data_IF_503522590368
#
_entry.id   IF_503522590368
#
_cell.length_a   1.000
_cell.length_b   1.000
_cell.length_c   1.000
_cell.angle_alpha   90.00
_cell.angle_beta   90.00
_cell.angle_gamma   90.00
#
_symmetry.space_group_name_H-M   'P 1'
#
loop_
_entity.id
_entity.type
_entity.pdbx_description
1 polymer ?
#
# COMPACT_ATOMS: atom_id res chain seq x y z
N UNK A 1 1.34 -37.52 -7.70
CA UNK A 1 0.67 -36.15 -6.87
C UNK A 1 1.20 -34.65 -7.99
N UNK A 2 0.73 -34.80 -9.42
CA UNK A 2 1.28 -34.11 -10.21
C UNK A 2 -0.14 -33.24 -10.71
N UNK A 3 -0.46 -32.17 -11.24
CA UNK A 3 -1.27 -31.29 -11.82
C UNK A 3 -2.64 -31.83 -11.38
N UNK A 4 -3.11 -30.66 -10.51
CA UNK A 4 -4.23 -29.61 -10.81
C UNK A 4 -3.74 -28.52 -11.00
N UNK A 5 -4.03 -28.13 -12.26
CA UNK A 5 -3.55 -27.03 -12.94
C UNK A 5 -4.92 -25.52 -12.36
N UNK A 6 -4.65 -25.25 -11.46
CA UNK A 6 -5.63 -24.24 -10.79
C UNK A 6 -5.23 -23.29 -11.99
N UNK A 7 -6.75 -22.67 -12.88
CA UNK A 7 -7.01 -21.73 -13.50
C UNK A 7 -6.83 -20.56 -12.91
N UNK A 8 -6.07 -20.08 -12.90
CA UNK A 8 -5.26 -18.58 -12.29
C UNK A 8 -6.13 -17.53 -13.73
N UNK A 9 -7.32 -17.31 -13.63
CA UNK A 9 -7.86 -16.66 -13.87
C UNK A 9 -7.80 -14.71 -13.48
N UNK A 10 -6.55 -14.38 -14.01
CA UNK A 10 -6.22 -13.15 -14.30
C UNK A 10 -6.40 -12.53 -13.13
N UNK A 11 -6.43 -11.98 -12.21
CA UNK A 11 -7.22 -10.37 -11.45
C UNK A 11 -6.07 -9.67 -12.00
N UNK A 12 -6.44 -9.21 -13.31
CA UNK A 12 -6.22 -7.91 -13.66
C UNK A 12 -7.07 -7.08 -12.76
N UNK A 13 -6.81 -6.59 -11.41
CA UNK A 13 -7.35 -5.66 -11.09
C UNK A 13 -6.83 -4.62 -11.35
N UNK A 14 -6.84 -3.98 -11.72
CA UNK A 14 -6.09 -2.84 -12.30
C UNK A 14 -4.87 -2.30 -11.23
N UNK A 15 -3.85 -1.89 -11.45
CA UNK A 15 -2.73 -1.46 -9.99
C UNK A 15 -3.31 -0.03 -10.39
N UNK A 16 -4.55 0.71 -10.69
CA UNK A 16 -5.11 1.83 -10.47
C UNK A 16 -6.02 2.24 -9.45
N UNK A 17 -6.43 0.51 -8.48
CA UNK A 17 -7.61 0.54 -7.17
C UNK A 17 -6.78 0.52 -6.47
N UNK A 18 -5.82 -0.15 -6.59
CA UNK A 18 -4.44 0.02 -5.15
C UNK A 18 -3.71 1.02 -5.11
N UNK A 19 -3.13 1.96 -6.35
CA UNK A 19 -2.56 3.04 -5.92
C UNK A 19 -3.43 4.02 -4.85
N UNK A 20 -4.95 4.28 -5.26
CA UNK A 20 -5.41 5.29 -4.83
C UNK A 20 -6.06 4.97 -2.86
N UNK A 21 -5.43 3.81 -2.52
CA UNK A 21 -5.62 3.54 -1.07
C UNK A 21 -4.54 4.21 -0.08
N UNK A 22 -3.37 4.78 -0.97
CA UNK A 22 -1.77 5.47 -0.08
C UNK A 22 -2.26 6.93 0.45
N UNK A 23 -2.89 7.40 -1.02
CA UNK A 23 -3.64 8.50 -1.32
C UNK A 23 -4.91 8.78 -0.45
N UNK A 24 -5.54 8.06 -0.18
CA UNK A 24 -6.71 7.85 0.75
C UNK A 24 -6.25 8.49 2.12
N UNK A 25 -5.36 8.51 3.01
CA UNK A 25 -4.70 8.41 4.32
C UNK A 25 -5.02 10.28 4.45
N UNK A 26 -4.98 11.07 3.12
CA UNK A 26 -4.13 12.17 2.34
C UNK A 26 -5.16 13.15 1.85
N UNK A 27 -6.82 12.80 1.79
CA UNK A 27 -7.54 13.45 1.65
C UNK A 27 -8.28 14.60 3.47
N UNK A 28 -8.08 13.72 4.23
CA UNK A 28 -8.38 14.20 5.56
C UNK A 28 -7.28 15.45 5.86
N UNK A 29 -6.27 14.81 5.53
CA UNK A 29 -5.16 15.57 5.68
C UNK A 29 -5.45 17.26 4.84
N UNK A 30 -5.33 16.88 3.74
CA UNK A 30 -5.60 17.82 2.63
C UNK A 30 -6.79 18.58 3.37
N UNK A 31 -7.90 18.47 3.40
CA UNK A 31 -8.79 18.65 3.82
C UNK A 31 -8.65 19.80 5.52
N UNK A 32 -8.00 18.86 6.12
CA UNK A 32 -7.84 19.45 7.66
C UNK A 32 -6.88 20.85 7.37
N UNK A 33 -6.04 20.67 6.36
CA UNK A 33 -5.19 21.43 6.45
C UNK A 33 -5.36 22.49 5.66
N UNK A 34 -5.85 22.82 4.49
CA UNK A 34 -6.45 23.71 3.49
C UNK A 34 -7.70 24.02 4.41
N UNK A 35 -8.88 23.73 4.98
CA UNK A 35 -9.88 24.22 5.14
C UNK A 35 -9.94 26.19 5.87
N UNK A 36 -8.92 26.49 5.95
CA UNK A 36 -8.99 28.03 6.52
C UNK A 36 -8.10 28.53 5.08
N UNK A 37 -7.65 28.22 3.87
CA UNK A 37 -7.12 28.86 3.06
C UNK A 37 -8.11 28.99 1.70
N UNK A 38 -8.12 30.15 0.79
CA UNK A 38 -8.93 30.43 -0.08
C UNK A 38 -9.00 29.43 -1.39
N UNK A 39 -7.48 28.64 -2.03
CA UNK A 39 -7.45 28.09 -2.65
C UNK A 39 -6.33 27.43 -2.16
N UNK A 40 -6.20 26.07 -3.31
CA UNK A 40 -4.80 24.88 -2.81
C UNK A 40 -3.55 25.63 -3.12
N UNK A 41 -3.49 26.66 -3.88
CA UNK A 41 -1.89 27.20 -4.16
C UNK A 41 -1.62 28.46 -3.09
N UNK A 42 -2.69 29.11 -2.31
CA UNK A 42 -2.07 29.88 -1.18
C UNK A 42 -1.86 28.74 0.09
N UNK A 43 -2.56 27.60 0.52
CA UNK A 43 -2.67 26.31 1.25
C UNK A 43 -1.34 26.11 0.60
N UNK A 44 -0.91 25.23 -0.06
CA UNK A 44 0.83 24.77 -0.15
C UNK A 44 1.48 25.86 0.05
N UNK A 45 1.58 27.18 -0.40
CA UNK A 45 2.52 28.29 -0.37
C UNK A 45 2.43 28.61 1.31
N UNK A 46 1.41 28.70 1.99
CA UNK A 46 1.57 29.16 3.41
C UNK A 46 1.92 28.61 4.17
N UNK A 47 2.10 26.85 3.97
CA UNK A 47 2.40 25.37 4.61
C UNK A 47 3.61 25.32 4.00
N UNK A 48 4.31 25.33 2.85
CA UNK A 48 5.52 24.93 2.60
C UNK A 48 6.86 25.50 3.11
N UNK A 49 6.31 26.99 3.53
CA UNK A 49 7.55 27.51 3.74
C UNK A 49 7.08 27.36 5.40
N UNK A 50 6.85 26.46 6.26
CA UNK A 50 6.34 26.88 7.81
C UNK A 50 7.71 25.65 8.10
N UNK A 51 8.08 26.48 9.68
CA UNK A 51 9.21 25.99 10.18
C UNK A 51 8.61 24.97 10.70
N UNK A 52 6.96 24.25 10.50
CA UNK A 52 6.84 23.05 11.26
C UNK A 52 7.24 21.92 10.11
N UNK A 53 7.76 20.93 10.55
CA UNK A 53 7.64 19.43 9.63
C UNK A 53 6.42 19.33 9.68
N UNK A 54 5.49 18.92 10.50
CA UNK A 54 3.84 18.02 9.87
C UNK A 54 3.31 19.20 8.82
N UNK A 55 3.54 20.65 9.03
CA UNK A 55 2.47 21.42 7.95
C UNK A 55 3.34 21.37 6.71
N UNK A 56 4.81 21.30 6.52
CA UNK A 56 5.70 21.18 5.17
C UNK A 56 5.56 19.92 4.66
N UNK A 57 5.29 18.75 5.11
CA UNK A 57 4.62 17.35 5.20
C UNK A 57 3.29 17.56 4.20
N UNK A 58 2.95 18.03 5.24
CA UNK A 58 1.22 18.43 4.76
C UNK A 58 1.34 19.22 3.49
N UNK A 59 1.84 20.24 3.27
CA UNK A 59 2.22 21.08 1.93
C UNK A 59 2.56 20.16 0.60
N UNK A 60 3.57 19.10 0.67
CA UNK A 60 3.98 18.14 0.04
C UNK A 60 2.90 16.55 -0.40
N UNK A 61 2.18 16.46 0.65
CA UNK A 61 0.94 16.06 0.47
C UNK A 61 -0.47 16.32 -0.34
N UNK A 62 -0.24 17.56 -0.25
CA UNK A 62 -1.22 18.66 -0.75
C UNK A 62 -0.81 18.95 -2.20
N UNK A 63 0.68 18.71 -3.01
CA UNK A 63 1.35 19.18 -3.64
C UNK A 63 0.86 17.79 -4.95
N UNK A 64 1.48 16.20 -3.98
CA UNK A 64 0.84 15.13 -4.70
C UNK A 64 -0.46 14.78 -4.98
N UNK A 65 -1.16 15.40 -4.10
CA UNK A 65 -2.74 14.86 -4.47
C UNK A 65 -3.14 15.84 -5.73
N UNK A 66 -2.93 16.88 -5.63
CA UNK A 66 -3.32 17.98 -6.10
C UNK A 66 -2.16 18.44 -7.72
N UNK A 67 -1.48 17.26 -8.20
CA UNK A 67 -0.49 17.67 -9.44
C UNK A 67 -0.69 17.85 -10.58
N UNK A 68 -1.69 18.13 -11.21
CA UNK A 68 -2.43 18.44 -12.19
C UNK A 68 -2.18 19.82 -12.04
N UNK A 69 -2.78 20.58 -10.82
CA UNK A 69 -2.96 21.87 -10.83
C UNK A 69 -1.78 22.81 -10.39
N UNK A 70 -0.66 22.44 -9.51
CA UNK A 70 0.74 22.39 -9.09
C UNK A 70 1.89 22.14 -9.70
N UNK A 71 1.77 21.38 -10.57
CA UNK A 71 2.84 21.22 -11.25
C UNK A 71 3.23 22.36 -11.98
N UNK A 72 2.53 22.60 -12.60
CA UNK A 72 2.58 24.08 -13.28
C UNK A 72 3.82 25.51 -12.83
N UNK A 73 2.88 25.48 -11.21
CA UNK A 73 3.77 26.79 -10.41
C UNK A 73 4.81 26.36 -10.03
N UNK A 74 4.87 25.00 -9.37
CA UNK A 74 5.80 24.48 -8.80
C UNK A 74 7.04 22.65 -9.21
N UNK A 75 8.51 23.60 -9.12
CA UNK A 75 9.12 22.07 -9.91
C UNK A 75 9.11 20.91 -9.07
N UNK A 76 8.37 20.09 -9.30
CA UNK A 76 8.80 18.33 -8.54
C UNK A 76 9.67 18.46 -7.91
N UNK A 77 10.93 18.19 -8.45
CA UNK A 77 12.50 18.41 -7.79
C UNK A 77 12.52 18.97 -6.68
N UNK A 78 11.45 20.34 -6.93
CA UNK A 78 12.03 21.28 -5.27
C UNK A 78 11.51 20.63 -4.19
N UNK A 79 10.46 20.15 -4.86
CA UNK A 79 9.00 19.14 -3.60
C UNK A 79 10.09 17.97 -3.08
N UNK A 80 10.74 17.16 -4.10
CA UNK A 80 11.54 16.11 -3.99
C UNK A 80 12.86 16.29 -2.62
N UNK A 81 13.39 17.69 -3.22
CA UNK A 81 14.44 18.35 -2.19
C UNK A 81 13.85 18.23 -0.90
N UNK A 82 12.74 19.43 -0.76
CA UNK A 82 12.40 19.58 0.26
C UNK A 82 11.67 18.26 1.08
N UNK A 83 11.20 16.99 0.67
CA UNK A 83 11.09 16.07 1.45
C UNK A 83 12.27 15.12 1.72
N UNK A 84 13.44 15.00 1.24
CA UNK A 84 14.66 14.45 1.17
C UNK A 84 15.14 14.62 2.54
N UNK A 85 15.18 16.53 2.79
CA UNK A 85 15.86 17.26 3.56
C UNK A 85 15.00 16.22 4.89
N UNK A 86 13.99 16.56 4.73
CA UNK A 86 12.94 16.20 6.19
C UNK A 86 13.24 14.72 6.28
N UNK A 87 13.99 13.15 4.97
CA UNK A 87 14.05 12.46 5.53
C UNK A 87 15.62 12.40 6.00
N UNK A 88 16.37 13.40 5.66
CA UNK A 88 17.84 13.77 6.03
C UNK A 88 17.95 13.56 7.59
N UNK A 89 16.78 13.91 8.07
CA UNK A 89 16.25 14.71 9.64
C UNK A 89 15.58 13.46 10.18
N UNK A 90 15.28 12.57 9.71
CA UNK A 90 14.60 11.15 10.40
C UNK A 90 13.15 11.39 10.19
N UNK A 91 12.60 12.25 9.99
CA UNK A 91 11.03 12.53 9.80
C UNK A 91 10.61 10.74 9.20
N UNK A 92 9.79 10.02 10.09
CA UNK A 92 9.58 9.12 9.91
C UNK A 92 8.58 9.09 8.85
N UNK A 93 7.11 9.89 8.48
CA UNK A 93 6.35 10.26 7.87
C UNK A 93 6.95 10.43 6.34
N UNK A 94 7.86 11.13 6.26
CA UNK A 94 8.81 11.90 5.14
C UNK A 94 9.38 10.80 4.73
N UNK A 95 10.30 9.30 5.31
CA UNK A 95 10.68 8.54 5.04
C UNK A 95 9.93 7.44 4.52
N UNK A 96 8.42 7.21 4.79
CA UNK A 96 7.52 6.54 4.26
C UNK A 96 6.64 7.32 2.89
N UNK A 97 6.28 8.66 3.21
CA UNK A 97 6.09 9.28 1.96
C UNK A 97 6.97 9.38 0.55
N UNK A 98 8.65 8.97 0.84
CA UNK A 98 9.48 9.09 -0.27
C UNK A 98 9.69 7.67 -0.79
N UNK A 99 9.72 6.55 0.04
CA UNK A 99 9.34 5.22 -0.31
C UNK A 99 8.42 4.97 -1.16
N UNK A 100 7.40 5.70 -0.24
CA UNK A 100 6.22 5.44 -1.62
C UNK A 100 6.07 6.07 -3.22
N UNK A 101 6.59 7.07 -3.47
CA UNK A 101 7.00 7.91 -4.73
C UNK A 101 8.00 6.94 -5.11
N UNK A 102 9.45 6.09 -4.94
CA UNK A 102 10.27 5.42 -5.40
C UNK A 102 9.38 4.06 -5.78
N UNK A 103 7.99 3.61 -4.92
CA UNK A 103 8.13 2.74 -4.72
C UNK A 103 7.42 2.64 -6.03
N UNK A 104 6.21 3.56 -6.61
CA UNK A 104 5.00 3.84 -7.68
C UNK A 104 5.52 4.50 -8.79
N UNK A 105 7.03 4.87 -8.44
CA UNK A 105 7.74 5.85 -9.70
C UNK A 105 6.66 6.86 -10.00
N UNK A 106 6.22 7.78 -8.80
CA UNK A 106 5.60 8.52 -9.35
C UNK A 106 6.55 10.13 -9.85
N UNK A 107 6.68 10.48 -11.26
CA UNK A 107 7.00 11.39 -11.34
C UNK A 107 8.77 11.51 -11.13
N UNK A 108 9.05 9.95 -10.58
CA UNK A 108 10.67 9.92 -10.63
C UNK A 108 10.84 8.04 -11.59
N UNK A 109 11.73 8.09 -12.11
CA UNK A 109 12.37 6.73 -12.30
C UNK A 109 11.70 5.49 -10.75
N UNK A 110 11.03 4.45 -11.55
CA UNK A 110 10.34 3.78 -10.23
C UNK A 110 12.03 2.92 -9.44
N UNK A 111 12.21 3.28 -8.34
CA UNK A 111 13.42 2.51 -7.56
C UNK A 111 12.91 1.49 -6.25
N UNK A 112 12.56 0.27 -6.55
CA UNK A 112 12.23 -0.49 -5.21
C UNK A 112 13.29 -0.94 -4.46
N UNK A 113 14.21 -0.91 -4.65
CA UNK A 113 15.17 -0.77 -3.82
C UNK A 113 15.99 0.41 -3.10
N UNK A 114 15.72 1.26 -3.72
CA UNK A 114 15.66 2.97 -2.33
C UNK A 114 14.27 2.94 -1.87
N UNK A 115 12.72 2.68 -2.35
CA UNK A 115 11.77 2.22 -1.34
C UNK A 115 12.17 1.72 -0.01
N UNK A 116 13.24 0.21 -0.27
CA UNK A 116 13.50 -0.78 0.79
C UNK A 116 14.63 -0.11 1.63
N UNK A 117 15.35 0.29 1.09
CA UNK A 117 16.19 0.93 1.83
C UNK A 117 15.99 2.34 2.48
N UNK A 118 14.71 3.61 2.33
CA UNK A 118 13.99 4.27 3.08
C UNK A 118 13.24 3.46 4.07
N UNK A 119 12.56 2.20 4.07
CA UNK A 119 11.77 1.92 4.77
C UNK A 119 12.30 1.37 6.11
N UNK A 120 13.72 0.49 5.47
CA UNK A 120 14.55 0.16 6.46
C UNK A 120 15.02 1.29 7.71
N UNK A 121 15.02 2.64 7.37
CA UNK A 121 15.72 3.44 8.26
C UNK A 121 14.25 4.16 9.30
N UNK A 122 13.78 3.54 9.56
CA UNK A 122 12.27 3.49 10.33
C UNK A 122 12.51 2.46 11.09
N UNK A 123 12.63 3.33 12.40
CA UNK A 123 12.61 1.88 13.71
C UNK A 123 11.07 1.07 13.65
N UNK A 124 11.14 -0.15 13.96
CA UNK A 124 10.27 -1.14 13.93
C UNK A 124 9.47 -0.44 15.05
N UNK A 125 9.51 -0.17 16.19
CA UNK A 125 8.42 0.80 17.08
C UNK A 125 7.53 1.68 16.74
N UNK A 126 7.99 2.34 15.19
CA UNK A 126 7.45 3.37 14.57
C UNK A 126 6.41 3.35 13.28
N UNK A 127 6.55 1.87 13.29
CA UNK A 127 5.63 1.92 12.09
C UNK A 127 4.29 1.91 12.29
N UNK A 128 3.93 2.39 10.97
CA UNK A 128 2.55 2.65 11.25
C UNK A 128 1.83 1.43 10.10
N UNK A 129 0.08 1.53 10.21
CA UNK A 129 -0.49 0.59 9.02
C UNK A 129 0.06 0.43 7.72
N UNK A 130 0.08 1.82 7.40
CA UNK A 130 0.81 2.45 6.27
C UNK A 130 2.24 1.56 5.81
N UNK A 131 2.65 2.01 7.28
CA UNK A 131 4.39 1.57 6.72
C UNK A 131 4.20 -0.01 6.82
N UNK A 132 3.64 -1.13 7.18
CA UNK A 132 3.67 -2.80 7.04
C UNK A 132 2.45 -2.47 5.60
N UNK A 133 2.42 -1.88 5.04
CA UNK A 133 1.15 -2.00 4.40
C UNK A 133 2.15 -1.78 2.73
N UNK A 134 2.82 -0.99 2.84
CA UNK A 134 3.74 -0.14 2.04
C UNK A 134 4.81 -1.50 1.81
N UNK A 135 4.97 -1.85 2.29
CA UNK A 135 6.12 -3.01 2.76
C UNK A 135 5.66 -4.39 2.53
N UNK A 136 4.30 -4.89 2.72
CA UNK A 136 3.62 -6.47 2.09
C UNK A 136 3.39 -5.68 0.61
N UNK A 137 3.25 -4.56 0.42
CA UNK A 137 3.41 -4.35 -1.56
C UNK A 137 4.70 -4.49 -2.21
N UNK A 138 5.62 -3.85 -1.52
CA UNK A 138 7.09 -4.24 -1.88
C UNK A 138 7.10 -5.83 -2.03
N UNK A 139 7.48 -6.42 -0.82
CA UNK A 139 7.34 -7.96 -1.11
C UNK A 139 6.86 -8.99 -2.11
N UNK A 140 5.91 -8.41 -1.92
CA UNK A 140 4.49 -9.32 -2.97
C UNK A 140 5.05 -8.47 -4.67
N UNK A 141 5.20 -7.39 -4.71
CA UNK A 141 6.25 -7.02 -5.64
C UNK A 141 6.97 -7.89 -6.11
N UNK A 142 8.31 -7.89 -5.39
CA UNK A 142 9.52 -8.16 -5.74
C UNK A 142 8.93 -10.02 -6.21
N UNK A 143 8.23 -10.86 -4.95
CA UNK A 143 7.60 -12.16 -5.46
C UNK A 143 7.29 -12.27 -6.36
N UNK A 144 6.46 -11.05 -7.30
CA UNK A 144 5.68 -11.68 -8.69
C UNK A 144 6.69 -11.20 -9.82
N UNK A 145 7.84 -10.59 -9.46
CA UNK A 145 8.47 -9.61 -10.91
C UNK A 145 9.75 -11.00 -10.76
N UNK A 146 9.73 -11.68 -10.46
CA UNK A 146 10.98 -12.67 -10.86
C UNK A 146 10.11 -14.28 -10.02
N UNK A 147 9.83 -15.07 -11.29
CA UNK A 147 9.45 -16.46 -10.94
C UNK A 147 10.73 -17.33 -10.61
N UNK A 148 12.27 -16.87 -11.21
CA UNK A 148 13.18 -18.14 -10.68
C UNK A 148 13.27 -17.43 -9.12
N UNK A 149 13.42 -16.87 -8.65
CA UNK A 149 13.36 -16.46 -7.10
C UNK A 149 13.93 -17.49 -6.12
N UNK A 150 14.81 -18.06 -6.05
CA UNK A 150 15.13 -18.87 -5.00
C UNK A 150 14.31 -18.55 -3.50
N UNK A 151 13.83 -16.82 -3.20
CA UNK A 151 13.42 -16.54 -1.81
C UNK A 151 11.86 -16.26 -1.77
N UNK A 152 11.59 -17.23 -3.13
CA UNK A 152 9.71 -16.86 -3.14
C UNK A 152 9.05 -17.31 -1.88
N UNK A 153 9.25 -17.94 -1.33
CA UNK A 153 8.95 -18.53 0.52
C UNK A 153 9.18 -17.33 1.48
N UNK A 154 10.18 -17.12 1.20
CA UNK A 154 10.65 -15.82 2.25
C UNK A 154 10.05 -14.40 2.11
N UNK A 155 9.70 -14.07 0.51
CA UNK A 155 8.99 -13.13 0.35
C UNK A 155 7.60 -13.35 0.96
N UNK A 156 6.97 -14.13 0.44
CA UNK A 156 5.30 -14.37 0.67
C UNK A 156 5.50 -14.43 2.31
N UNK A 157 6.27 -14.53 3.00
CA UNK A 157 6.00 -14.86 4.22
C UNK A 157 6.36 -13.37 4.58
N UNK A 158 7.21 -12.67 4.16
CA UNK A 158 7.52 -11.49 4.97
C UNK A 158 6.69 -10.32 4.18
N UNK A 159 5.94 -10.47 2.96
CA UNK A 159 4.60 -9.61 2.79
C UNK A 159 3.43 -10.60 3.75
N UNK A 160 3.11 -11.58 4.12
CA UNK A 160 1.93 -12.40 4.75
C UNK A 160 1.92 -11.27 5.73
N UNK A 161 3.12 -11.55 6.95
CA UNK A 161 3.61 -11.05 8.12
C UNK A 161 3.17 -9.06 7.47
N UNK A 162 4.03 -8.77 7.05
CA UNK A 162 3.84 -7.08 6.91
C UNK A 162 1.96 -6.83 6.34
N UNK A 163 1.48 -7.18 5.82
CA UNK A 163 -0.14 -7.08 5.70
C UNK A 163 -0.77 -7.66 6.81
N UNK A 164 -0.23 -8.71 7.73
CA UNK A 164 -1.34 -9.39 8.76
C UNK A 164 -0.62 -8.41 10.14
N UNK A 165 0.33 -7.43 10.20
CA UNK A 165 0.56 -6.44 10.96
C UNK A 165 -0.27 -4.98 10.73
N UNK A 166 -0.07 -5.00 9.20
CA UNK A 166 -0.96 -3.84 9.05
C UNK A 166 -2.91 -3.91 9.21
N UNK A 167 -3.40 -5.13 8.75
CA UNK A 167 -4.51 -5.85 9.29
C UNK A 167 -4.71 -5.29 10.64
N UNK A 168 -3.73 -5.77 11.58
CA UNK A 168 -3.80 -5.73 13.10
C UNK A 168 -4.45 -4.55 13.40
N UNK A 169 -3.69 -3.33 12.55
CA UNK A 169 -4.04 -2.02 12.92
C UNK A 169 -5.41 -1.53 12.25
N UNK A 170 -6.27 -1.87 11.80
CA UNK A 170 -7.19 -1.86 11.32
C UNK A 170 -7.62 -1.74 9.75
N UNK A 171 -6.43 -1.62 8.76
CA UNK A 171 -6.13 -1.55 7.50
C UNK A 171 -6.86 -2.33 6.82
N UNK A 172 -8.28 -2.00 6.25
CA UNK A 172 -9.24 -3.02 5.49
C UNK A 172 -8.02 -3.28 4.17
N UNK A 173 -7.83 -2.06 3.27
CA UNK A 173 -6.67 -2.41 2.25
C UNK A 173 -5.72 -3.44 2.25
N UNK A 174 -5.24 -3.96 3.42
CA UNK A 174 -3.93 -4.60 4.06
C UNK A 174 -4.65 -6.12 3.99
N UNK A 175 -6.23 -6.36 4.97
CA UNK A 175 -6.76 -7.28 5.44
C UNK A 175 -7.11 -8.12 3.68
N UNK A 176 -7.33 -7.02 2.26
CA UNK A 176 -7.73 -7.88 1.50
C UNK A 176 -6.60 -8.03 0.81
N UNK A 177 -5.47 -7.74 0.64
CA UNK A 177 -4.17 -8.06 -0.05
C UNK A 177 -3.75 -9.38 0.97
N UNK A 178 -4.12 -9.53 2.50
CA UNK A 178 -3.46 -10.41 2.88
C UNK A 178 -4.29 -11.64 2.33
N UNK A 179 -6.00 -11.57 2.90
CA UNK A 179 -6.35 -12.64 2.25
C UNK A 179 -6.15 -12.98 0.66
N UNK A 180 -5.92 -12.46 -0.12
CA UNK A 180 -5.90 -12.74 -1.80
C UNK A 180 -4.52 -13.27 -1.87
N UNK A 181 -3.72 -13.13 -0.73
CA UNK A 181 -2.02 -13.62 -1.31
C UNK A 181 -1.84 -14.80 -0.28
N UNK A 182 -2.90 -15.16 0.19
CA UNK A 182 -2.96 -16.29 1.30
C UNK A 182 -3.44 -17.03 0.72
N UNK A 183 -4.97 -16.74 -0.76
CA UNK A 183 -5.20 -17.98 -1.52
C UNK A 183 -4.63 -18.17 -2.44
N UNK A 184 -3.21 -17.26 -2.88
CA UNK A 184 -2.76 -17.58 -4.18
C UNK A 184 -1.19 -17.75 -3.69
N UNK A 185 -0.46 -17.83 -2.90
CA UNK A 185 0.60 -18.70 -2.54
C UNK A 185 0.59 -19.32 -1.30
N UNK A 186 -0.39 -19.35 -0.37
CA UNK A 186 -0.84 -20.37 0.73
C UNK A 186 -0.58 -21.34 0.62
N UNK A 187 -0.44 -22.16 1.77
CA UNK A 187 -0.93 -23.67 2.11
C UNK A 187 -2.09 -23.95 2.76
N UNK A 188 -3.22 -24.93 2.95
CA UNK A 188 -4.37 -25.14 3.30
C UNK A 188 -4.53 -24.40 4.55
N UNK A 189 -4.06 -24.25 5.67
CA UNK A 189 -4.21 -23.72 6.44
C UNK A 189 -4.30 -21.86 6.67
N UNK A 190 -3.61 -21.45 5.36
CA UNK A 190 -3.45 -19.84 4.74
C UNK A 190 -4.79 -19.80 4.16
N UNK A 191 -5.27 -20.98 3.56
CA UNK A 191 -6.69 -20.64 2.31
C UNK A 191 -8.04 -20.80 3.46
N UNK A 192 -7.73 -21.27 4.48
CA UNK A 192 -8.88 -20.95 5.34
C UNK A 192 -9.28 -20.01 6.07
N UNK A 193 -7.92 -19.64 6.33
CA UNK A 193 -7.78 -18.44 6.48
C UNK A 193 -8.44 -16.90 6.33
N UNK A 194 -7.79 -17.24 5.04
CA UNK A 194 -8.15 -15.89 3.89
C UNK A 194 -9.78 -15.93 4.14
N UNK A 195 -10.63 -17.28 4.08
CA UNK A 195 -11.73 -17.18 3.64
C UNK A 195 -12.64 -16.71 4.94
N UNK A 196 -12.07 -16.55 6.77
CA UNK A 196 -12.59 -16.00 7.73
C UNK A 196 -12.30 -13.96 7.14
N UNK A 197 -10.94 -13.66 6.75
CA UNK A 197 -10.99 -12.20 6.05
C UNK A 197 -12.09 -11.77 4.95
N UNK A 198 -12.17 -12.42 4.04
CA UNK A 198 -13.19 -12.11 3.28
C UNK A 198 -14.82 -12.44 3.37
N UNK A 199 -14.49 -12.93 4.53
CA UNK A 199 -16.16 -13.31 4.95
C UNK A 199 -16.03 -11.80 6.25
N UNK A 200 -15.32 -12.05 7.15
CA UNK A 200 -15.05 -10.69 7.65
C UNK A 200 -15.39 -9.20 6.29
N UNK A 201 -14.43 -8.76 5.80
CA UNK A 201 -14.83 -8.24 4.72
C UNK A 201 -16.26 -8.01 4.14
N UNK A 202 -16.56 -8.85 3.50
CA UNK A 202 -18.32 -8.99 3.16
C UNK A 202 -19.17 -8.54 4.08
N UNK A 203 -18.81 -8.51 5.11
CA UNK A 203 -20.03 -8.52 6.78
C UNK A 203 -20.05 -7.08 6.36
N UNK A 204 -19.43 -6.21 5.97
CA UNK A 204 -19.05 -4.73 5.81
C UNK A 204 -20.03 -4.58 4.71
N UNK A 205 -20.42 -4.98 3.61
CA UNK A 205 -21.30 -4.93 2.82
C UNK A 205 -20.90 -4.32 1.88
N UNK A 206 -19.63 -4.23 1.47
CA UNK A 206 -18.99 -3.69 0.10
C UNK A 206 -19.07 -4.87 -0.89
N UNK A 207 -19.73 -4.17 -2.10
CA UNK A 207 -20.13 -5.17 -3.20
C UNK A 207 -18.83 -6.48 -3.78
N UNK A 208 -17.89 -5.97 -3.83
CA UNK A 208 -16.41 -6.36 -4.41
C UNK A 208 -16.56 -7.41 -3.74
N UNK A 209 -16.09 -7.02 -2.26
CA UNK A 209 -15.51 -7.90 -0.93
C UNK A 209 -16.75 -9.10 -0.80
N UNK A 210 -18.28 -8.71 -0.70
CA UNK A 210 -18.81 -9.69 -1.03
C UNK A 210 -19.16 -10.83 -2.26
N UNK A 211 -18.73 -10.17 -3.36
CA UNK A 211 -18.40 -10.81 -4.66
C UNK A 211 -17.30 -12.15 -4.64
N UNK A 212 -16.06 -11.18 -3.49
CA UNK A 212 -14.96 -11.88 -3.53
C UNK A 212 -15.09 -13.16 -2.66
N UNK A 213 -15.93 -13.38 -1.43
CA UNK A 213 -16.17 -14.13 -0.66
C UNK A 213 -16.87 -14.71 -1.12
N UNK A 214 -18.07 -14.96 -1.65
CA UNK A 214 -19.10 -15.81 -2.90
C UNK A 214 -18.17 -16.94 -3.53
N UNK A 215 -17.14 -16.30 -4.44
CA UNK A 215 -15.81 -16.50 -5.01
C UNK A 215 -15.42 -17.94 -4.35
N UNK A 216 -15.03 -17.37 -2.85
CA UNK A 216 -14.27 -18.25 -2.11
C UNK A 216 -14.60 -19.48 -1.66
N UNK A 217 -16.46 -19.10 -1.22
CA UNK A 217 -17.73 -20.31 -1.06
C UNK A 217 -17.33 -21.26 -2.07
N UNK A 218 -17.55 -21.23 -3.46
CA UNK A 218 -17.76 -21.65 -4.59
C UNK A 218 -16.71 -22.45 -4.70
N UNK A 219 -15.33 -22.16 -4.42
CA UNK A 219 -14.07 -23.18 -4.25
C UNK A 219 -14.09 -24.20 -3.19
N UNK A 220 -14.12 -23.44 -1.79
CA UNK A 220 -14.22 -24.39 -0.65
C UNK A 220 -15.01 -25.28 -0.60
N UNK A 221 -15.89 -25.38 -1.28
CA UNK A 221 -16.74 -26.76 -1.31
C UNK A 221 -16.15 -27.80 -2.49
N UNK A 222 -15.69 -27.16 -3.02
CA UNK A 222 -14.36 -28.16 -4.14
C UNK A 222 -13.48 -28.54 -3.90
N UNK A 223 -12.74 -27.96 -3.11
CA UNK A 223 -11.74 -28.51 -2.70
C UNK A 223 -11.72 -28.81 -1.08
N UNK A 224 -13.03 -28.80 0.06
CA UNK A 224 -12.95 -29.80 0.56
C UNK A 224 -13.45 -31.32 0.12
N UNK A 225 -14.08 -31.40 -0.51
CA UNK A 225 -15.01 -32.56 -1.63
C UNK A 225 -13.82 -33.54 -2.08
N UNK A 226 -12.66 -32.84 -2.64
CA UNK A 226 -11.63 -33.74 -2.98
C UNK A 226 -10.79 -34.46 -2.00
N UNK A 227 -11.38 -34.49 -0.58
CA UNK A 227 -10.29 -34.81 0.63
C UNK A 227 -10.82 -35.78 1.39
N UNK A 228 -12.29 -36.08 0.79
CA UNK A 228 -12.99 -37.82 1.39
C UNK A 228 -12.78 -38.52 0.89
#
# INVERSE_FOLDING_TARGET
MKLMAVFFLFFIYSTSSFSKELFAMENETEVRLCNNYKDIHHCFTGNIESKSDKDRLGAIVVYLNNYEKLHKLYDYNEILLNLSEMTYKRNFNALILEASIYYQGFHVDRDVNKSVALLKKVPEGKYSAATYGLLGKIYLYILNSNDKNSKKNELYILAKQSFYNSHLMGEESSTRALAFIMLKYGAKDDFIEAGKLLEYLASKGNKEDMDSYEKYQGYSTKILDDVD
#
